data_IF_685463103531
#
_entry.id   IF_685463103531
#
_cell.length_a   1.000
_cell.length_b   1.000
_cell.length_c   1.000
_cell.angle_alpha   90.00
_cell.angle_beta   90.00
_cell.angle_gamma   90.00
#
_symmetry.space_group_name_H-M   'P 1'
#
loop_
_entity.id
_entity.type
_entity.pdbx_description
1 polymer ?
#
# COMPACT_ATOMS: atom_id res chain seq x y z
N UNK A 1 37.48 24.34 -15.04
CA UNK A 1 36.44 24.48 -14.33
C UNK A 1 35.44 24.10 -14.98
N UNK A 2 34.58 22.45 -15.14
CA UNK A 2 33.29 22.12 -15.28
C UNK A 2 32.60 21.87 -14.53
N UNK A 3 31.76 22.54 -14.65
CA UNK A 3 30.36 21.89 -12.89
C UNK A 3 29.61 20.93 -14.01
N UNK A 4 29.48 19.85 -12.50
CA UNK A 4 28.88 19.06 -13.04
C UNK A 4 27.19 19.33 -12.98
N UNK A 5 26.88 19.73 -14.41
CA UNK A 5 25.24 19.54 -14.87
C UNK A 5 25.05 18.04 -14.74
N UNK A 6 24.26 17.63 -13.17
CA UNK A 6 24.16 16.88 -12.84
C UNK A 6 22.08 16.50 -12.37
N UNK A 7 21.45 17.52 -12.30
CA UNK A 7 21.00 17.36 -11.09
C UNK A 7 19.41 18.03 -11.79
N UNK A 8 19.06 17.52 -13.21
CA UNK A 8 17.76 17.96 -13.82
C UNK A 8 16.79 16.52 -13.39
N UNK A 9 15.75 16.66 -12.74
CA UNK A 9 14.46 16.00 -12.25
C UNK A 9 13.38 15.96 -13.30
N UNK A 10 13.09 14.79 -13.59
CA UNK A 10 11.47 14.41 -14.37
C UNK A 10 10.18 14.62 -13.70
N UNK A 11 9.12 14.50 -14.27
CA UNK A 11 7.92 14.41 -13.34
C UNK A 11 7.83 13.09 -13.92
N UNK A 12 7.47 12.00 -13.75
CA UNK A 12 7.18 10.89 -13.92
C UNK A 12 5.40 10.18 -12.96
N UNK A 13 4.83 9.95 -14.05
CA UNK A 13 2.68 9.10 -14.10
C UNK A 13 3.04 7.73 -13.98
N UNK A 14 2.62 7.41 -13.05
CA UNK A 14 2.44 5.75 -12.79
C UNK A 14 1.44 5.64 -11.86
N UNK A 15 0.34 5.02 -12.77
CA UNK A 15 -0.61 5.06 -12.32
C UNK A 15 -1.46 5.81 -11.65
N UNK A 16 -1.57 6.98 -11.81
CA UNK A 16 -2.56 8.07 -11.09
C UNK A 16 -1.58 8.78 -9.78
N UNK A 17 -0.11 8.13 -9.63
CA UNK A 17 0.78 8.77 -9.21
C UNK A 17 1.53 9.50 -9.66
N UNK A 18 1.90 10.52 -9.04
CA UNK A 18 3.15 11.62 -9.72
C UNK A 18 4.11 12.21 -9.12
N UNK A 19 5.16 10.79 -9.82
CA UNK A 19 6.48 11.01 -9.10
C UNK A 19 7.59 11.76 -9.41
N UNK A 20 8.45 12.05 -8.69
CA UNK A 20 9.84 12.93 -9.34
C UNK A 20 10.97 11.52 -9.53
N UNK A 21 11.51 11.71 -10.65
CA UNK A 21 12.90 10.72 -10.78
C UNK A 21 13.93 11.57 -11.14
N UNK A 22 14.90 10.94 -10.78
CA UNK A 22 16.76 11.63 -11.44
C UNK A 22 16.57 11.45 -13.00
N UNK A 23 16.48 12.41 -13.93
CA UNK A 23 16.44 12.12 -15.10
C UNK A 23 17.58 11.09 -15.22
N UNK A 24 17.64 10.11 -16.04
CA UNK A 24 18.99 9.23 -16.30
C UNK A 24 19.32 9.70 -17.74
N UNK A 25 20.54 10.15 -17.65
CA UNK A 25 21.25 10.31 -18.61
C UNK A 25 21.34 9.83 -19.74
N UNK A 26 20.40 9.77 -20.81
CA UNK A 26 20.64 8.62 -21.96
C UNK A 26 21.32 8.26 -22.72
N UNK A 27 22.09 7.23 -21.58
CA UNK A 27 22.72 6.45 -22.19
C UNK A 27 22.03 5.81 -23.07
N UNK A 28 22.43 5.66 -24.18
CA UNK A 28 21.93 4.81 -25.51
C UNK A 28 22.05 3.23 -24.90
N UNK A 29 21.41 2.68 -24.02
CA UNK A 29 21.83 1.18 -23.72
C UNK A 29 20.26 0.99 -25.05
N UNK A 30 21.42 -0.49 -25.89
CA UNK A 30 21.11 -1.05 -26.26
C UNK A 30 19.82 -1.64 -26.89
N UNK A 31 18.89 -0.99 -27.64
CA UNK A 31 18.13 -1.77 -28.73
C UNK A 31 18.27 -2.89 -28.57
N UNK A 32 17.84 -3.96 -28.51
CA UNK A 32 18.03 -5.46 -29.16
C UNK A 32 18.14 -5.14 -31.00
N UNK A 33 18.82 -5.13 -31.18
CA UNK A 33 19.26 -4.97 -32.70
C UNK A 33 18.98 -5.98 -33.92
N UNK A 34 17.24 -5.99 -34.15
CA UNK A 34 16.46 -6.71 -34.82
C UNK A 34 15.50 -6.37 -35.39
N UNK A 35 14.85 -4.85 -35.41
CA UNK A 35 13.95 -4.21 -35.89
C UNK A 35 13.77 -3.13 -36.71
N UNK A 36 15.34 -3.38 -37.41
CA UNK A 36 15.64 -2.07 -38.35
C UNK A 36 14.96 -2.20 -39.41
N UNK A 37 14.01 -3.18 -39.58
CA UNK A 37 13.98 -2.89 -40.99
C UNK A 37 12.57 -2.91 -41.46
N UNK A 38 11.85 -2.69 -40.35
CA UNK A 38 10.13 -2.64 -40.35
C UNK A 38 9.83 -0.82 -41.14
N UNK A 39 9.16 -0.57 -41.73
CA UNK A 39 8.47 0.52 -41.93
C UNK A 39 7.56 0.93 -41.04
N UNK A 40 6.97 2.06 -40.46
CA UNK A 40 6.67 2.41 -39.45
C UNK A 40 4.67 1.70 -39.50
N UNK A 41 4.77 1.23 -40.88
CA UNK A 41 3.43 1.06 -41.03
C UNK A 41 3.30 -0.64 -40.68
N UNK A 42 4.51 -1.20 -40.50
CA UNK A 42 4.68 -2.65 -40.65
C UNK A 42 4.56 -2.62 -39.20
N UNK A 43 5.48 -1.66 -38.07
CA UNK A 43 5.50 -1.74 -36.68
C UNK A 43 3.65 -1.57 -36.31
N UNK A 44 3.48 -0.33 -36.84
CA UNK A 44 1.44 -0.54 -35.89
C UNK A 44 0.84 -1.26 -36.76
N UNK A 45 0.70 -2.36 -37.49
CA UNK A 45 -0.32 -3.43 -38.12
C UNK A 45 0.43 -4.81 -36.84
N UNK A 46 2.02 -4.67 -36.83
CA UNK A 46 2.14 -5.69 -35.60
C UNK A 46 1.33 -5.06 -33.58
N UNK A 47 1.72 -4.51 -33.52
CA UNK A 47 0.79 -3.61 -32.62
C UNK A 47 -0.68 -3.60 -32.33
N UNK A 48 -1.46 -3.16 -33.77
CA UNK A 48 -2.72 -3.14 -33.82
C UNK A 48 -3.03 -5.29 -33.50
N UNK A 49 -2.91 -6.01 -33.84
CA UNK A 49 -2.79 -7.51 -34.17
C UNK A 49 -2.95 -7.79 -32.52
N UNK A 50 -1.34 -7.08 -32.05
CA UNK A 50 -1.10 -7.57 -30.31
C UNK A 50 -2.56 -6.86 -29.60
N UNK A 51 -2.47 -5.63 -29.74
CA UNK A 51 -3.46 -5.24 -29.17
C UNK A 51 -5.23 -6.05 -29.36
N UNK A 52 -5.62 -6.38 -30.24
CA UNK A 52 -6.61 -7.02 -30.57
C UNK A 52 -6.00 -8.65 -30.39
N UNK A 53 -5.34 -9.13 -30.13
CA UNK A 53 -5.33 -10.34 -29.58
C UNK A 53 -5.38 -10.58 -27.80
N UNK A 54 -4.92 -9.08 -27.43
CA UNK A 54 -5.11 -9.27 -25.75
C UNK A 54 -6.64 -8.58 -25.43
N UNK A 55 -7.12 -7.83 -25.85
CA UNK A 55 -8.40 -7.24 -25.84
C UNK A 55 -9.30 -8.36 -26.06
N UNK A 56 -9.21 -9.25 -27.55
CA UNK A 56 -10.22 -10.45 -27.23
C UNK A 56 -9.86 -11.60 -26.50
N UNK A 57 -8.69 -12.10 -26.22
CA UNK A 57 -8.71 -12.82 -24.47
C UNK A 57 -9.36 -12.19 -23.27
N UNK A 58 -9.29 -10.76 -22.65
CA UNK A 58 -9.68 -10.15 -22.31
C UNK A 58 -10.86 -10.25 -22.38
N UNK A 59 -11.67 -10.04 -23.04
CA UNK A 59 -13.26 -10.34 -23.58
C UNK A 59 -13.86 -11.54 -22.91
N UNK A 60 -12.42 -12.14 -23.52
CA UNK A 60 -13.27 -14.00 -23.46
C UNK A 60 -13.08 -14.55 -21.86
N UNK A 61 -12.39 -13.91 -21.07
CA UNK A 61 -12.28 -14.22 -19.71
C UNK A 61 -13.37 -12.84 -18.82
N UNK A 62 -13.62 -11.89 -19.50
CA UNK A 62 -14.77 -11.54 -18.43
C UNK A 62 -15.78 -12.26 -18.36
N UNK A 63 -16.44 -12.54 -20.40
CA UNK A 63 -17.58 -13.25 -20.64
C UNK A 63 -17.94 -14.35 -19.62
N UNK A 64 -16.73 -15.24 -19.21
CA UNK A 64 -16.87 -16.82 -18.45
C UNK A 64 -17.21 -15.83 -17.18
N UNK A 65 -16.18 -15.18 -16.44
CA UNK A 65 -16.56 -14.89 -15.39
C UNK A 65 -18.03 -13.88 -14.90
N UNK A 66 -18.59 -13.72 -15.61
CA UNK A 66 -19.65 -13.09 -16.09
C UNK A 66 -20.81 -14.89 -15.92
N UNK A 67 -20.45 -15.43 -16.67
CA UNK A 67 -21.05 -16.71 -17.08
C UNK A 67 -21.14 -17.53 -15.38
N UNK A 68 -20.39 -17.23 -14.67
CA UNK A 68 -20.03 -17.99 -13.58
C UNK A 68 -20.73 -16.97 -12.32
N UNK A 69 -20.77 -15.47 -12.79
CA UNK A 69 -21.22 -15.07 -11.48
C UNK A 69 -22.54 -15.34 -11.84
N UNK A 70 -23.15 -15.16 -12.91
CA UNK A 70 -24.79 -16.01 -13.29
C UNK A 70 -24.80 -17.24 -12.80
N UNK A 71 -24.66 -18.45 -13.11
CA UNK A 71 -24.49 -19.57 -12.43
C UNK A 71 -24.36 -19.47 -10.74
N UNK A 72 -23.70 -18.90 -10.25
CA UNK A 72 -23.61 -18.65 -9.16
C UNK A 72 -24.73 -17.96 -8.28
N UNK A 73 -25.56 -17.12 -8.71
CA UNK A 73 -26.68 -16.29 -8.41
C UNK A 73 -27.88 -16.69 -8.62
N UNK A 74 -27.84 -17.90 -9.33
CA UNK A 74 -28.59 -18.79 -9.73
C UNK A 74 -29.18 -19.77 -8.82
N UNK A 75 -27.76 -20.09 -8.20
CA UNK A 75 -27.55 -21.50 -6.91
C UNK A 75 -28.46 -20.76 -5.61
N UNK A 76 -27.66 -19.68 -5.54
CA UNK A 76 -27.97 -18.69 -4.47
C UNK A 76 -29.92 -18.42 -4.40
N UNK A 77 -30.20 -18.06 -5.31
CA UNK A 77 -31.60 -18.15 -5.76
C UNK A 77 -32.17 -19.31 -5.64
N UNK A 78 -31.79 -20.09 -5.99
CA UNK A 78 -32.37 -21.39 -5.77
C UNK A 78 -32.71 -22.11 -4.28
N UNK A 79 -31.55 -21.40 -3.40
CA UNK A 79 -31.05 -21.52 -2.15
C UNK A 79 -32.15 -20.70 -1.10
N UNK A 80 -32.66 -19.83 -1.85
CA UNK A 80 -33.24 -18.63 -0.94
C UNK A 80 -34.82 -18.92 -1.43
N UNK A 81 -35.12 -19.41 -1.86
CA UNK A 81 -36.51 -20.15 -1.90
C UNK A 81 -36.98 -20.51 -0.97
N UNK A 82 -38.37 -20.05 0.09
CA UNK A 82 -38.76 -20.41 1.14
C UNK A 82 -39.67 -21.77 0.28
N UNK A 83 -39.35 -22.87 1.00
CA UNK A 83 -40.28 -23.89 1.23
C UNK A 83 -41.88 -23.53 1.25
N UNK A 84 -42.36 -23.12 -0.04
CA UNK A 84 -43.79 -23.39 0.14
C UNK A 84 -44.66 -24.21 -0.78
N UNK A 85 -45.20 -25.05 -0.73
CA UNK A 85 -46.58 -26.15 -1.06
C UNK A 85 -46.54 -26.34 -2.35
N UNK A 86 -45.94 -27.99 -2.65
CA UNK A 86 -46.59 -29.20 -3.07
C UNK A 86 -46.29 -30.49 -2.35
N UNK A 87 -47.54 -31.76 -2.19
CA UNK A 87 -46.94 -32.64 -1.77
C UNK A 87 -47.76 -33.68 -3.13
N UNK A 88 -46.62 -34.77 -3.06
CA UNK A 88 -46.64 -35.35 -3.70
C UNK A 88 -46.37 -35.19 -5.38
N UNK A 89 -45.41 -36.50 -5.58
CA UNK A 89 -45.07 -37.73 -5.92
C UNK A 89 -43.58 -38.16 -6.67
N UNK A 90 -42.97 -39.25 -5.81
CA UNK A 90 -42.18 -40.25 -6.67
C UNK A 90 -40.24 -39.84 -6.53
N UNK A 91 -39.70 -40.15 -6.27
CA UNK A 91 -38.53 -40.87 -6.62
C UNK A 91 -37.20 -39.68 -6.06
N UNK A 92 -36.62 -40.66 -5.08
CA UNK A 92 -35.32 -40.65 -4.98
C UNK A 92 -33.93 -39.57 -5.86
N UNK A 93 -33.63 -39.00 -4.42
CA UNK A 93 -31.87 -38.93 -4.91
C UNK A 93 -31.34 -38.12 -3.44
N UNK A 94 -30.72 -39.14 -2.69
CA UNK A 94 -30.22 -38.84 -1.67
C UNK A 94 -29.90 -37.37 -2.46
N UNK A 95 -28.85 -35.84 -0.86
CA UNK A 95 -28.84 -34.81 -1.43
C UNK A 95 -27.04 -34.96 -1.86
N UNK A 96 -26.45 -35.25 -2.94
CA UNK A 96 -25.14 -34.92 -3.26
C UNK A 96 -24.29 -33.96 -2.27
N UNK A 97 -24.01 -34.16 -1.69
CA UNK A 97 -22.72 -33.47 -1.11
C UNK A 97 -22.03 -32.49 -1.68
N UNK A 98 -22.49 -31.12 -1.90
CA UNK A 98 -21.88 -30.01 -2.36
C UNK A 98 -20.17 -29.76 -2.04
N UNK A 99 -19.56 -30.55 -3.05
CA UNK A 99 -18.15 -30.27 -3.09
C UNK A 99 -17.60 -29.12 -3.19
N UNK A 100 -17.50 -27.91 -2.19
CA UNK A 100 -17.01 -26.50 -2.37
C UNK A 100 -15.71 -27.00 -3.21
N UNK A 101 -15.23 -26.27 -4.31
CA UNK A 101 -13.84 -26.45 -4.81
C UNK A 101 -12.98 -26.19 -3.45
N UNK A 102 -11.87 -26.97 -3.43
CA UNK A 102 -10.83 -27.35 -2.45
C UNK A 102 -9.98 -26.31 -2.32
N UNK A 103 -9.84 -25.59 -3.69
CA UNK A 103 -9.60 -23.66 -3.46
C UNK A 103 -9.78 -22.54 -2.55
N UNK A 104 -11.64 -22.90 -2.63
CA UNK A 104 -12.16 -22.26 -1.48
C UNK A 104 -11.67 -22.40 -0.34
N UNK A 105 -12.18 -23.27 -0.25
CA UNK A 105 -11.86 -23.82 1.39
C UNK A 105 -10.69 -23.66 1.84
N UNK A 106 -9.59 -23.81 1.04
CA UNK A 106 -7.87 -23.26 1.51
C UNK A 106 -7.85 -21.70 1.50
N UNK A 107 -8.93 -21.17 0.81
CA UNK A 107 -8.59 -19.58 0.70
C UNK A 107 -9.02 -18.95 1.70
N UNK A 108 -10.29 -19.79 2.81
CA UNK A 108 -10.70 -19.51 4.07
C UNK A 108 -9.85 -19.93 4.95
N UNK A 109 -9.30 -20.78 5.01
CA UNK A 109 -8.81 -21.35 6.06
C UNK A 109 -7.38 -20.71 6.49
N UNK A 110 -7.07 -20.27 5.07
CA UNK A 110 -5.47 -19.15 4.68
C UNK A 110 -5.65 -17.85 5.31
N UNK A 111 -6.95 -17.23 4.99
CA UNK A 111 -7.72 -16.18 5.49
C UNK A 111 -7.71 -15.99 7.64
N UNK A 112 -8.55 -17.33 7.64
CA UNK A 112 -8.35 -17.66 9.67
C UNK A 112 -7.39 -17.58 9.81
N UNK A 113 -5.98 -18.48 9.32
CA UNK A 113 -4.80 -18.43 9.95
C UNK A 113 -3.87 -17.37 9.87
N UNK A 114 -4.16 -16.18 8.59
CA UNK A 114 -3.62 -15.12 9.11
C UNK A 114 -4.31 -14.15 9.90
N UNK A 115 -5.63 -14.30 10.24
CA UNK A 115 -6.68 -13.47 11.52
C UNK A 115 -5.73 -14.29 12.91
N UNK A 116 -5.48 -15.26 12.87
CA UNK A 116 -5.21 -15.78 13.83
C UNK A 116 -3.95 -15.41 14.00
N UNK A 117 -2.85 -15.39 13.32
CA UNK A 117 -1.23 -14.87 13.36
C UNK A 117 -1.52 -13.40 13.82
N UNK A 118 -2.55 -12.57 13.08
CA UNK A 118 -2.51 -11.53 13.93
C UNK A 118 -3.11 -10.56 14.91
N UNK A 119 -4.32 -11.42 15.68
CA UNK A 119 -4.69 -11.87 16.93
C UNK A 119 -3.56 -12.22 17.78
N UNK A 120 -2.77 -12.89 17.90
CA UNK A 120 -1.67 -13.19 18.55
C UNK A 120 -0.24 -12.27 18.39
N UNK A 121 -0.25 -11.58 17.78
CA UNK A 121 0.92 -10.28 17.77
C UNK A 121 0.52 -9.35 17.74
N UNK A 122 -0.83 -8.88 18.69
CA UNK A 122 -1.72 -7.54 18.77
C UNK A 122 -1.19 -7.37 20.42
N UNK A 123 -0.97 -8.43 21.11
CA UNK A 123 -0.55 -8.09 22.50
C UNK A 123 1.76 -7.10 22.08
N UNK A 124 2.19 -7.68 21.18
CA UNK A 124 3.27 -7.53 21.17
C UNK A 124 3.66 -6.11 20.53
N UNK A 125 2.43 -6.02 20.27
CA UNK A 125 2.31 -3.88 19.19
C UNK A 125 1.62 -3.62 20.09
N UNK A 126 0.76 -3.71 21.15
CA UNK A 126 0.42 -2.97 22.03
C UNK A 126 1.65 -2.37 23.46
N UNK A 127 2.68 -3.48 23.55
CA UNK A 127 3.35 -3.86 24.27
C UNK A 127 4.81 -2.88 23.98
N UNK A 128 5.03 -2.65 22.13
CA UNK A 128 6.10 -1.90 21.87
C UNK A 128 5.24 -0.58 22.19
N UNK A 129 4.08 -0.52 21.75
CA UNK A 129 3.49 1.34 21.54
C UNK A 129 3.87 1.39 23.24
N UNK A 130 3.93 1.20 23.94
CA UNK A 130 3.35 1.27 25.55
C UNK A 130 4.77 1.94 25.94
N UNK A 131 5.58 1.15 25.63
CA UNK A 131 7.02 1.08 25.87
C UNK A 131 8.06 2.51 24.78
N UNK A 132 6.91 2.86 23.83
CA UNK A 132 7.45 4.01 23.24
C UNK A 132 6.95 5.37 24.00
N UNK A 133 5.44 5.48 24.15
CA UNK A 133 5.17 6.47 24.98
C UNK A 133 5.42 6.41 26.13
N UNK A 134 6.24 5.55 26.96
CA UNK A 134 6.75 6.06 28.71
C UNK A 134 8.25 6.88 27.74
N UNK A 135 8.80 6.11 26.83
CA UNK A 135 10.22 6.63 26.42
C UNK A 135 10.05 7.84 25.88
N UNK A 136 9.07 8.29 25.36
CA UNK A 136 8.40 9.92 25.01
C UNK A 136 8.37 10.69 25.98
N UNK A 137 7.39 10.40 27.43
CA UNK A 137 7.53 10.79 27.98
C UNK A 137 8.65 11.20 28.98
N UNK A 138 9.32 10.13 29.23
CA UNK A 138 11.16 10.54 30.04
C UNK A 138 11.64 11.20 29.10
N UNK A 139 11.73 11.69 27.92
CA UNK A 139 12.63 12.59 26.85
C UNK A 139 11.69 13.71 27.04
N UNK A 140 10.53 13.79 27.08
CA UNK A 140 10.00 15.10 27.15
C UNK A 140 10.01 15.57 28.23
N UNK A 141 9.84 15.00 29.71
CA UNK A 141 10.50 15.15 30.80
C UNK A 141 11.58 15.86 31.11
N UNK A 142 12.68 15.31 30.58
CA UNK A 142 14.19 15.85 30.63
C UNK A 142 14.51 17.29 30.19
N UNK A 143 13.49 16.64 28.65
CA UNK A 143 13.67 18.26 27.78
C UNK A 143 13.03 19.70 28.41
N UNK A 144 12.10 19.06 28.83
CA UNK A 144 11.37 20.46 29.90
C UNK A 144 12.32 20.72 31.01
N UNK A 145 13.00 19.62 32.23
CA UNK A 145 13.93 20.13 32.75
C UNK A 145 15.20 20.81 32.40
N UNK A 146 15.34 20.72 31.10
CA UNK A 146 16.99 21.51 30.45
C UNK A 146 16.14 22.53 30.32
N UNK A 147 15.29 22.84 29.76
CA UNK A 147 15.10 24.37 29.30
C UNK A 147 14.54 24.95 30.91
N UNK A 148 14.08 24.39 31.54
CA UNK A 148 13.56 25.29 32.64
C UNK A 148 15.10 25.20 33.74
N UNK A 149 16.19 24.43 33.53
CA UNK A 149 17.28 24.88 34.37
C UNK A 149 17.97 25.86 33.15
N UNK A 150 18.43 25.78 31.91
CA UNK A 150 18.72 27.17 30.93
C UNK A 150 17.90 28.51 31.66
N UNK A 151 16.81 28.41 32.29
CA UNK A 151 15.82 29.51 32.55
C UNK A 151 16.56 30.16 33.72
N UNK A 152 16.77 28.69 34.87
CA UNK A 152 17.11 29.61 36.35
C UNK A 152 18.47 29.50 36.29
N UNK A 153 19.31 29.87 35.36
CA UNK A 153 20.90 30.25 35.31
C UNK A 153 20.50 31.88 36.26
N UNK A 154 21.22 32.18 37.31
CA UNK A 154 21.19 33.32 38.44
C UNK A 154 22.37 34.68 37.54
N UNK A 155 22.75 34.12 35.98
CA UNK A 155 22.94 35.11 35.83
C UNK A 155 22.69 36.44 34.70
N UNK A 156 21.48 35.86 34.82
CA UNK A 156 20.13 36.75 34.85
C UNK A 156 19.61 37.72 36.23
N UNK A 157 20.66 38.23 36.89
CA UNK A 157 20.31 39.04 37.94
C UNK A 157 19.46 40.20 37.33
N UNK A 158 18.67 40.77 38.43
CA UNK A 158 18.10 42.03 37.74
C UNK A 158 18.97 42.95 36.70
N UNK A 159 18.65 43.42 35.83
CA UNK A 159 19.41 44.01 34.54
C UNK A 159 20.06 45.13 35.56
N UNK A 160 19.42 45.90 36.70
CA UNK A 160 19.82 47.15 37.29
C UNK A 160 21.23 46.41 38.29
N UNK A 161 21.53 44.99 38.90
CA UNK A 161 22.40 44.14 40.07
C UNK A 161 23.72 44.37 38.89
N UNK A 162 23.39 44.43 37.75
CA UNK A 162 24.55 43.56 36.60
C UNK A 162 25.27 45.27 36.08
N UNK A 163 24.07 46.43 35.82
CA UNK A 163 24.81 47.78 35.86
C UNK A 163 25.76 48.97 37.07
N UNK A 164 25.03 48.05 38.04
CA UNK A 164 25.63 48.16 39.84
C UNK A 164 27.59 47.74 39.91
N UNK A 165 27.45 46.40 39.21
CA UNK A 165 28.49 45.98 40.09
C UNK A 165 30.01 46.43 38.69
N UNK A 166 29.48 47.21 37.60
CA UNK A 166 30.36 47.44 37.21
C UNK A 166 30.87 48.95 37.20
N UNK A 167 30.31 49.71 37.97
CA UNK A 167 30.50 50.96 38.38
C UNK A 167 31.68 51.01 39.68
N UNK A 168 31.03 50.20 40.10
CA UNK A 168 31.74 50.54 41.67
C UNK A 168 33.10 49.55 41.62
N UNK A 169 33.74 49.37 40.43
CA UNK A 169 35.30 49.15 40.53
C UNK A 169 36.13 50.19 39.96
N UNK A 170 35.72 51.12 40.13
CA UNK A 170 36.71 52.24 40.20
C UNK A 170 36.57 53.47 41.27
N UNK A 171 37.53 52.97 41.71
CA UNK A 171 38.69 53.75 43.10
C UNK A 171 40.12 53.14 42.55
#
# INVERSE_FOLDING_TARGET
MAEPEGNEWEIWNDDGFVCKRRRRRSSKICAPADDHNLTADQLTKKNQKRKKKILMKLRDEYRKEIQDWQKLSNILSTMKTPIQTSPTVTDSILPKSQKFSDEFVCQILFIDELLLQAEAQEAVILNLSNLCDAAEAMISLDKEQYKQSMMDIPLLGSPRSILVCNVCLSD
#
